data_IF_111882107816
#
_entry.id   IF_111882107816
#
_cell.length_a   1.000
_cell.length_b   1.000
_cell.length_c   1.000
_cell.angle_alpha   90.00
_cell.angle_beta   90.00
_cell.angle_gamma   90.00
#
_symmetry.space_group_name_H-M   'P 1'
#
loop_
_entity.id
_entity.type
_entity.pdbx_description
1 polymer ?
#
# COMPACT_ATOMS: atom_id res chain seq x y z
N UNK A 1 16.68 -7.10 3.68
CA UNK A 1 16.35 -5.50 3.30
C UNK A 1 17.26 -5.04 4.08
N UNK A 2 18.25 -4.18 2.96
CA UNK A 2 19.52 -3.07 3.09
C UNK A 2 19.55 -2.28 2.42
N UNK A 3 19.41 -1.20 3.17
CA UNK A 3 19.66 -0.10 2.72
C UNK A 3 19.88 1.50 3.53
N UNK A 4 21.34 0.97 3.53
CA UNK A 4 22.40 2.65 4.00
C UNK A 4 23.18 2.80 2.82
N UNK A 5 23.52 3.67 2.00
CA UNK A 5 23.92 5.24 2.91
C UNK A 5 23.30 5.92 1.67
N UNK A 6 22.79 7.04 1.94
CA UNK A 6 23.47 8.66 1.93
C UNK A 6 22.59 9.65 2.63
N UNK A 7 22.89 9.97 3.92
CA UNK A 7 22.06 10.91 5.21
C UNK A 7 21.10 10.05 5.73
N UNK A 8 20.47 9.02 5.15
CA UNK A 8 19.12 8.70 6.02
C UNK A 8 19.44 8.23 7.62
N UNK A 9 18.98 9.09 8.36
CA UNK A 9 18.39 8.58 9.75
C UNK A 9 16.72 8.12 9.38
N UNK A 10 16.15 7.07 9.31
CA UNK A 10 14.95 7.13 9.66
C UNK A 10 13.88 6.59 8.37
N UNK A 11 14.54 5.32 7.56
CA UNK A 11 13.98 4.79 6.67
C UNK A 11 13.43 3.42 7.63
N UNK A 12 12.16 3.36 7.65
CA UNK A 12 11.77 2.48 8.28
C UNK A 12 10.68 1.44 7.07
N UNK A 13 10.82 0.07 7.50
CA UNK A 13 10.07 -0.36 6.29
C UNK A 13 10.01 -2.33 6.90
N UNK A 14 9.18 -2.86 5.87
CA UNK A 14 8.66 -3.91 5.65
C UNK A 14 9.25 -4.98 4.39
N UNK A 15 9.72 -6.34 4.70
CA UNK A 15 9.65 -7.03 3.72
C UNK A 15 8.30 -8.31 3.68
N UNK A 16 8.11 -8.61 2.60
CA UNK A 16 7.41 -9.78 2.29
C UNK A 16 8.27 -10.94 1.38
N UNK A 17 7.84 -12.48 2.11
CA UNK A 17 9.01 -13.16 1.43
C UNK A 17 7.86 -13.54 0.12
N UNK A 18 8.94 -14.11 -1.33
CA UNK A 18 8.03 -14.32 -2.65
C UNK A 18 6.92 -13.54 -2.87
N UNK A 19 7.38 -12.33 -3.59
CA UNK A 19 6.38 -11.66 -4.02
C UNK A 19 5.93 -11.51 -5.56
N UNK A 20 4.51 -11.86 -6.21
CA UNK A 20 4.14 -12.30 -7.20
C UNK A 20 3.14 -11.69 -7.68
N UNK A 21 3.25 -11.36 -8.45
CA UNK A 21 1.93 -10.40 -9.49
C UNK A 21 1.43 -11.22 -10.75
N UNK A 22 0.19 -11.44 -10.76
CA UNK A 22 -0.12 -12.43 -11.90
C UNK A 22 -0.03 -11.28 -13.13
N UNK A 23 -0.56 -11.48 -14.46
CA UNK A 23 -0.56 -11.02 -15.70
C UNK A 23 -1.71 -10.59 -15.94
N UNK A 24 -2.04 -9.77 -16.80
CA UNK A 24 -3.47 -9.26 -17.00
C UNK A 24 -4.12 -9.98 -16.87
N UNK A 25 -4.60 -10.73 -17.42
CA UNK A 25 -5.71 -11.72 -17.34
C UNK A 25 -6.43 -12.20 -16.47
N UNK A 26 -5.48 -12.24 -15.07
CA UNK A 26 -5.67 -12.59 -13.83
C UNK A 26 -5.86 -10.96 -13.14
N UNK A 27 -5.93 -10.03 -13.84
CA UNK A 27 -6.14 -8.72 -13.06
C UNK A 27 -4.59 -8.42 -12.38
N UNK A 28 -3.70 -9.01 -12.40
CA UNK A 28 -2.25 -8.53 -11.52
C UNK A 28 -2.51 -8.60 -9.92
N UNK A 29 -3.01 -9.53 -9.66
CA UNK A 29 -3.66 -10.22 -8.68
C UNK A 29 -2.29 -9.99 -7.53
N UNK A 30 -1.93 -9.67 -6.74
CA UNK A 30 -1.01 -9.65 -5.77
C UNK A 30 -0.20 -11.15 -4.57
N UNK A 31 0.28 -11.90 -4.71
CA UNK A 31 0.60 -12.60 -3.74
C UNK A 31 2.02 -12.25 -3.26
N UNK A 32 1.41 -12.85 -1.90
CA UNK A 32 3.19 -12.30 -0.98
C UNK A 32 2.89 -13.71 0.43
N UNK A 33 4.29 -14.03 0.67
CA UNK A 33 4.43 -14.85 1.83
C UNK A 33 4.31 -13.86 3.13
N UNK A 34 5.02 -14.60 4.23
CA UNK A 34 4.89 -14.06 5.36
C UNK A 34 5.66 -12.36 5.45
N UNK A 35 5.56 -11.95 6.14
CA UNK A 35 6.31 -10.29 6.29
C UNK A 35 7.04 -10.46 7.18
N UNK A 36 8.01 -9.55 7.20
CA UNK A 36 8.76 -8.90 8.69
C UNK A 36 9.09 -7.46 8.71
N UNK A 37 8.77 -7.34 9.90
CA UNK A 37 9.14 -6.07 9.83
C UNK A 37 10.79 -5.61 10.47
N UNK A 38 11.58 -5.09 9.86
CA UNK A 38 13.01 -5.04 9.93
C UNK A 38 13.25 -3.31 10.54
N UNK A 39 12.36 -2.26 10.96
CA UNK A 39 12.60 -1.48 11.75
C UNK A 39 11.43 -0.22 11.68
N UNK A 40 11.33 0.24 12.82
CA UNK A 40 10.53 1.18 13.36
C UNK A 40 8.65 0.67 13.24
N UNK A 41 7.84 1.64 13.63
CA UNK A 41 6.40 1.33 13.59
C UNK A 41 5.61 0.93 12.73
N UNK A 42 6.03 0.60 11.32
CA UNK A 42 5.84 0.16 9.97
C UNK A 42 4.72 -1.26 10.52
N UNK A 43 3.50 -0.92 10.14
CA UNK A 43 2.24 -2.21 10.81
C UNK A 43 2.18 -3.17 8.74
N UNK A 44 1.87 -4.19 9.05
CA UNK A 44 1.30 -4.88 7.74
C UNK A 44 0.23 -4.57 7.53
N UNK A 45 0.25 -4.32 5.94
CA UNK A 45 -1.26 -3.24 5.52
C UNK A 45 -1.56 -4.10 4.43
N UNK A 46 -0.55 -5.28 3.76
CA UNK A 46 -0.99 -5.98 2.53
C UNK A 46 -1.29 -7.61 3.35
N UNK A 47 -0.48 -8.35 4.50
CA UNK A 47 -1.21 -9.57 4.88
C UNK A 47 -1.67 -8.98 6.05
N UNK A 48 -3.04 -9.94 5.94
CA UNK A 48 -3.89 -10.56 4.79
C UNK A 48 -4.38 -10.49 4.15
N UNK A 49 -5.21 -9.14 3.96
CA UNK A 49 -6.19 -8.39 3.82
C UNK A 49 -6.26 -8.14 2.17
N UNK A 50 -5.20 -8.30 1.27
CA UNK A 50 -4.79 -7.79 0.19
C UNK A 50 -4.23 -8.66 -0.41
N UNK A 51 -3.73 -9.89 -0.33
CA UNK A 51 -2.93 -11.26 -0.78
C UNK A 51 -4.48 -11.91 -1.30
N UNK A 52 -4.33 -11.91 -2.54
CA UNK A 52 -4.90 -12.60 -3.31
C UNK A 52 -6.44 -11.74 -4.23
N UNK A 53 -6.22 -10.38 -4.16
CA UNK A 53 -6.76 -9.17 -4.60
C UNK A 53 -6.38 -9.22 -5.89
N UNK A 54 -7.04 -8.58 -7.09
CA UNK A 54 -6.78 -8.24 -8.25
C UNK A 54 -6.72 -6.80 -7.82
N UNK A 55 -5.73 -6.37 -8.74
CA UNK A 55 -5.70 -4.93 -9.03
C UNK A 55 -6.99 -4.05 -9.43
N UNK A 56 -7.53 -3.16 -8.66
CA UNK A 56 -8.22 -2.36 -9.04
C UNK A 56 -7.99 -1.20 -9.53
N UNK A 57 -8.54 -0.13 -10.52
CA UNK A 57 -8.39 1.44 -11.10
C UNK A 57 -9.84 1.68 -10.98
N UNK A 58 -10.01 3.19 -11.15
CA UNK A 58 -10.90 3.95 -11.34
C UNK A 58 -12.27 3.43 -12.65
N UNK A 59 -11.58 2.58 -13.38
CA UNK A 59 -12.30 2.14 -14.58
C UNK A 59 -12.27 0.90 -14.74
N UNK A 60 -11.74 0.07 -13.92
CA UNK A 60 -11.89 -1.30 -13.63
C UNK A 60 -11.98 -1.40 -12.17
N UNK A 61 -12.81 -1.54 -11.79
CA UNK A 61 -13.50 -2.12 -10.52
C UNK A 61 -13.11 -3.96 -10.32
N UNK A 62 -12.22 -4.25 -9.54
CA UNK A 62 -12.17 -5.87 -9.47
C UNK A 62 -11.86 -5.64 -7.46
N UNK A 63 -12.51 -4.73 -6.72
CA UNK A 63 -12.21 -5.21 -5.34
C UNK A 63 -13.21 -6.26 -4.34
N UNK A 64 -14.01 -6.72 -5.44
CA UNK A 64 -14.59 -7.62 -4.52
C UNK A 64 -15.88 -7.42 -4.17
N UNK A 65 -16.19 -6.40 -4.51
CA UNK A 65 -17.67 -5.99 -3.85
C UNK A 65 -18.55 -5.38 -4.69
N UNK A 66 -19.51 -5.60 -4.76
CA UNK A 66 -20.92 -4.55 -5.92
C UNK A 66 -21.16 -3.44 -5.09
N UNK A 67 -20.75 -3.24 -4.64
CA UNK A 67 -21.54 -2.13 -3.62
C UNK A 67 -20.85 -0.38 -3.11
N UNK A 68 -19.76 -1.06 -3.43
CA UNK A 68 -18.47 -0.31 -3.68
C UNK A 68 -17.28 -0.15 -4.63
N UNK A 69 -16.82 1.22 -4.80
CA UNK A 69 -15.67 1.24 -5.57
C UNK A 69 -14.53 1.77 -4.90
N UNK A 70 -13.91 0.91 -4.37
CA UNK A 70 -12.64 1.44 -3.59
C UNK A 70 -11.76 2.38 -4.29
N UNK A 71 -11.52 2.25 -5.39
CA UNK A 71 -10.24 3.17 -6.76
C UNK A 71 -11.08 4.30 -6.53
N UNK A 72 -12.37 4.41 -6.60
CA UNK A 72 -12.68 5.80 -6.99
C UNK A 72 -13.04 6.71 -5.80
N UNK A 73 -12.77 6.18 -4.09
CA UNK A 73 -12.94 6.44 -2.98
C UNK A 73 -11.60 7.17 -2.58
N UNK A 74 -10.62 6.00 -2.70
CA UNK A 74 -9.08 5.82 -1.86
C UNK A 74 -8.23 6.69 -2.97
N UNK A 75 -8.57 6.82 -4.47
CA UNK A 75 -8.25 7.33 -5.65
C UNK A 75 -7.01 6.85 -5.69
N UNK A 76 -6.16 6.56 -7.35
CA UNK A 76 -5.09 6.03 -7.57
C UNK A 76 -5.52 4.01 -8.15
N UNK A 77 -4.81 3.33 -8.55
CA UNK A 77 -4.79 1.97 -8.49
C UNK A 77 -3.98 1.35 -7.68
N UNK A 78 -5.18 -0.01 -6.87
CA UNK A 78 -4.21 -0.76 -5.76
C UNK A 78 -5.04 -2.04 -5.91
N UNK A 79 -4.50 -2.94 -5.45
CA UNK A 79 -5.10 -4.03 -4.80
C UNK A 79 -6.34 -4.08 -3.56
N UNK A 80 -7.44 -3.50 -3.77
CA UNK A 80 -8.06 -2.66 -2.79
C UNK A 80 -9.63 -4.14 -2.87
N UNK A 81 -9.54 -4.50 -1.38
CA UNK A 81 -10.20 -5.26 -0.79
C UNK A 81 -11.70 -4.81 -0.08
N UNK A 82 -12.47 -4.88 -1.10
CA UNK A 82 -14.33 -3.98 -0.68
C UNK A 82 -14.60 -4.76 0.47
N UNK A 83 -14.61 -5.78 0.63
CA UNK A 83 -15.37 -6.71 1.72
C UNK A 83 -14.33 -6.54 3.19
N UNK A 84 -13.19 -5.70 2.86
CA UNK A 84 -12.13 -5.94 4.13
C UNK A 84 -11.77 -4.26 4.66
N UNK A 85 -13.28 -3.48 3.83
CA UNK A 85 -13.02 -1.68 3.95
C UNK A 85 -11.64 -0.87 3.03
N UNK A 86 -11.77 -1.40 2.16
CA UNK A 86 -10.71 -0.99 0.57
C UNK A 86 -8.87 -1.85 1.34
N UNK A 87 -8.64 -0.46 2.01
CA UNK A 87 -7.14 -0.62 2.29
C UNK A 87 -6.66 -0.19 3.59
N UNK A 88 -6.12 -1.02 4.19
CA UNK A 88 -5.29 -0.18 5.68
C UNK A 88 -4.18 0.64 5.17
N UNK A 89 -3.75 0.87 3.26
CA UNK A 89 -2.70 1.51 3.17
C UNK A 89 -3.06 2.13 1.58
N UNK A 90 -2.43 3.05 1.57
CA UNK A 90 -2.90 3.93 -0.27
C UNK A 90 -1.68 4.05 -0.68
N UNK A 91 -0.66 3.77 -0.90
CA UNK A 91 0.54 3.91 -1.36
C UNK A 91 0.57 5.17 -2.88
N UNK A 92 -0.31 4.74 -3.55
CA UNK A 92 -1.04 5.19 -4.69
C UNK A 92 -1.65 6.64 -4.67
N UNK A 93 -2.15 7.12 -3.10
CA UNK A 93 -3.07 8.12 -2.90
C UNK A 93 -2.69 9.60 -3.20
N UNK A 94 -3.09 10.48 -3.14
CA UNK A 94 -2.60 11.84 -3.15
C UNK A 94 -2.07 11.93 -2.31
N UNK A 95 -0.84 12.71 -2.89
CA UNK A 95 0.16 13.32 -1.63
C UNK A 95 -0.52 14.29 -1.03
N UNK A 96 -0.59 14.51 0.48
CA UNK A 96 -0.57 15.69 1.49
C UNK A 96 0.30 16.66 0.94
N UNK A 97 -0.38 17.71 1.08
CA UNK A 97 0.27 18.73 0.65
C UNK A 97 1.45 18.98 1.35
N UNK A 98 2.45 19.00 0.25
CA UNK A 98 4.32 19.27 0.81
C UNK A 98 4.79 20.26 1.82
N UNK A 99 4.10 21.14 2.18
CA UNK A 99 4.37 21.99 3.36
C UNK A 99 4.70 21.42 4.92
N UNK A 100 3.66 20.59 4.93
CA UNK A 100 3.69 20.70 6.28
C UNK A 100 4.01 18.90 6.56
N UNK A 101 4.26 18.04 5.69
CA UNK A 101 4.21 16.62 6.12
C UNK A 101 3.53 15.91 7.10
N UNK A 102 1.73 16.51 7.01
CA UNK A 102 0.92 15.91 7.96
C UNK A 102 -0.36 15.61 6.98
N UNK A 103 -0.65 14.60 7.21
CA UNK A 103 -2.09 14.27 6.72
C UNK A 103 -3.23 14.70 6.94
N UNK A 104 -4.04 15.13 6.65
CA UNK A 104 -5.55 15.13 6.69
C UNK A 104 -6.44 14.84 7.08
N UNK A 105 -6.23 13.18 6.83
CA UNK A 105 -7.11 12.54 7.25
C UNK A 105 -8.10 11.69 6.08
N UNK A 106 -7.97 12.11 4.79
CA UNK A 106 -8.59 12.30 4.04
C UNK A 106 -8.27 10.80 3.53
N UNK A 107 -9.16 9.72 2.98
CA UNK A 107 -8.90 8.45 2.28
C UNK A 107 -8.18 7.86 1.34
N UNK A 108 -8.61 9.56 0.73
CA UNK A 108 -7.57 9.45 -0.80
C UNK A 108 -5.91 9.80 -0.67
N UNK A 109 -5.43 10.21 0.61
CA UNK A 109 -3.99 10.83 0.64
C UNK A 109 -3.34 9.45 1.09
N UNK A 110 -2.16 10.11 0.54
CA UNK A 110 -0.92 8.94 0.21
C UNK A 110 -0.36 8.34 1.80
N UNK A 111 -0.86 6.88 2.48
CA UNK A 111 -0.39 6.36 3.55
C UNK A 111 -0.26 5.16 3.50
N UNK A 112 1.21 4.53 4.43
CA UNK A 112 1.41 3.13 4.71
C UNK A 112 0.49 2.46 5.96
N UNK A 113 -0.11 4.00 7.20
CA UNK A 113 -0.42 2.98 8.33
C UNK A 113 -1.08 4.56 8.74
N UNK A 114 -2.85 3.86 8.72
CA UNK A 114 -3.45 5.18 9.67
C UNK A 114 -3.76 5.41 11.30
N UNK A 115 -2.71 4.16 11.52
CA UNK A 115 -2.67 4.59 13.36
C UNK A 115 -1.33 4.79 13.79
N UNK A 116 -0.12 5.39 12.87
CA UNK A 116 0.70 6.09 13.58
C UNK A 116 0.83 7.35 13.18
N UNK A 117 0.62 8.08 14.22
CA UNK A 117 1.01 9.73 14.67
C UNK A 117 0.37 10.28 12.81
N UNK A 118 -0.48 11.70 12.59
CA UNK A 118 -0.97 12.12 11.14
C UNK A 118 0.01 12.70 10.44
N UNK A 119 1.57 12.24 10.55
CA UNK A 119 2.65 12.15 9.65
C UNK A 119 1.84 11.67 8.50
N UNK A 120 2.16 12.23 7.71
CA UNK A 120 2.61 11.91 5.46
C UNK A 120 3.57 11.50 5.45
N UNK A 121 3.61 10.09 4.56
CA UNK A 121 5.00 9.51 4.04
C UNK A 121 5.24 10.17 3.14
N UNK A 122 6.65 10.84 3.20
CA UNK A 122 7.06 11.77 1.48
C UNK A 122 7.41 11.35 0.96
N UNK A 123 7.72 10.23 1.36
CA UNK A 123 7.88 9.13 0.12
C UNK A 123 7.78 7.73 0.47
N UNK A 124 7.33 6.87 -0.57
CA UNK A 124 6.89 5.58 -0.37
C UNK A 124 7.53 4.64 -1.24
N UNK A 125 8.68 3.78 -1.33
CA UNK A 125 9.27 2.92 -2.33
C UNK A 125 8.70 1.54 -2.19
N UNK A 126 8.35 0.77 -2.98
CA UNK A 126 8.31 -0.71 -3.42
C UNK A 126 9.65 -1.17 -4.73
N UNK A 127 10.46 -2.16 -3.81
CA UNK A 127 11.30 -2.57 -5.14
C UNK A 127 11.26 -4.18 -4.68
N UNK A 128 11.52 -4.51 -6.10
CA UNK A 128 11.72 -6.13 -6.25
C UNK A 128 13.25 -6.49 -5.68
N UNK A 129 13.19 -7.30 -4.78
CA UNK A 129 15.25 -8.05 -4.92
C UNK A 129 14.35 -9.34 -5.64
N UNK A 130 16.40 -9.50 -6.59
CA UNK A 130 16.31 -11.40 -6.88
C UNK A 130 16.40 -11.64 -5.66
N UNK A 131 15.81 -13.37 -5.70
CA UNK A 131 16.28 -14.86 -4.59
C UNK A 131 17.62 -15.28 -5.10
#
# INVERSE_FOLDING_TARGET
>A
MKLGNESDRDAIYMTHNHAIITNESSHYTLYTGASKNVGGPVVDCIFPDLVGIPFSTRDVDNDGDDTIDCSNEFGGGWWFNGTAGCAACNPTGRMPFPSLGVRNGDVDELHWNNTVDNLASVTILMYLLPY
#
